data_IF_228101120681
#
_entry.id   IF_228101120681
#
_cell.length_a   1.000
_cell.length_b   1.000
_cell.length_c   1.000
_cell.angle_alpha   90.00
_cell.angle_beta   90.00
_cell.angle_gamma   90.00
#
_symmetry.space_group_name_H-M   'P 1'
#
loop_
_entity.id
_entity.type
_entity.pdbx_description
1 polymer ?
#
# COMPACT_ATOMS: atom_id res chain seq x y z
N UNK A 1 -32.74 -6.73 19.95
CA UNK A 1 -31.13 -6.83 20.10
C UNK A 1 -30.92 -8.29 20.11
N UNK A 2 -32.31 -9.21 21.05
CA UNK A 2 -32.45 -10.73 20.97
C UNK A 2 -32.18 -11.14 19.52
N UNK A 3 -33.05 -10.54 18.36
CA UNK A 3 -32.62 -11.18 17.20
C UNK A 3 -31.65 -11.38 16.52
N UNK A 4 -30.35 -10.38 17.17
CA UNK A 4 -29.13 -10.71 16.56
C UNK A 4 -28.24 -11.94 17.38
N UNK A 5 -28.87 -12.32 18.24
CA UNK A 5 -28.24 -13.25 19.34
C UNK A 5 -28.88 -14.78 18.35
N UNK A 6 -30.24 -14.74 17.76
CA UNK A 6 -30.51 -16.10 17.98
C UNK A 6 -30.03 -16.15 16.05
N UNK A 7 -29.14 -15.65 15.24
CA UNK A 7 -28.69 -15.48 14.26
C UNK A 7 -27.05 -15.96 14.17
N UNK A 8 -26.68 -16.11 15.84
CA UNK A 8 -25.11 -16.89 16.16
C UNK A 8 -24.08 -15.65 16.08
N UNK A 9 -24.42 -14.39 16.20
CA UNK A 9 -23.48 -13.25 16.12
C UNK A 9 -23.00 -12.84 17.58
N UNK A 10 -23.86 -13.58 18.98
CA UNK A 10 -23.81 -13.97 20.35
C UNK A 10 -22.78 -14.99 20.28
N UNK A 11 -22.27 -16.15 19.47
CA UNK A 11 -21.31 -17.02 19.59
C UNK A 11 -20.16 -16.22 20.16
N UNK A 12 -19.47 -17.02 21.26
CA UNK A 12 -18.27 -16.05 22.10
C UNK A 12 -16.76 -16.51 21.15
N UNK A 13 -16.22 -15.51 21.28
CA UNK A 13 -14.79 -16.09 21.28
C UNK A 13 -14.12 -17.20 20.27
N UNK A 14 -14.21 -16.26 18.88
CA UNK A 14 -12.76 -17.28 18.33
C UNK A 14 -11.66 -16.23 19.37
N UNK A 15 -11.18 -17.02 19.64
CA UNK A 15 -9.64 -16.43 20.43
C UNK A 15 -9.02 -15.84 19.06
N UNK A 16 -8.77 -14.81 19.47
CA UNK A 16 -8.25 -13.87 18.43
C UNK A 16 -6.49 -14.29 18.59
N UNK A 17 -6.09 -15.36 17.81
CA UNK A 17 -4.61 -15.39 18.12
C UNK A 17 -4.03 -13.91 17.97
N UNK A 18 -3.31 -13.84 18.99
CA UNK A 18 -2.76 -12.29 19.08
C UNK A 18 -1.18 -12.41 18.43
N UNK A 19 -0.36 -13.50 18.13
CA UNK A 19 0.73 -14.31 18.09
C UNK A 19 1.46 -13.72 16.59
N UNK A 20 0.52 -13.42 15.25
CA UNK A 20 0.52 -12.54 14.85
C UNK A 20 0.83 -11.11 14.49
N UNK A 21 0.05 -10.62 14.88
CA UNK A 21 0.03 -9.29 15.43
C UNK A 21 1.31 -9.25 16.19
N UNK A 22 1.41 -9.62 16.97
CA UNK A 22 2.54 -9.15 17.98
C UNK A 22 4.22 -9.15 16.65
N UNK A 23 4.02 -10.44 16.09
CA UNK A 23 5.28 -10.57 14.72
C UNK A 23 5.26 -9.83 13.83
N UNK A 24 3.88 -8.95 13.10
CA UNK A 24 4.12 -7.74 12.54
C UNK A 24 4.47 -7.04 13.22
N UNK A 25 4.15 -6.53 14.73
CA UNK A 25 4.22 -5.36 15.36
C UNK A 25 5.92 -5.35 15.54
N UNK A 26 6.60 -6.67 16.13
CA UNK A 26 7.67 -6.76 16.48
C UNK A 26 8.60 -6.48 14.93
N UNK A 27 8.23 -6.84 13.96
CA UNK A 27 8.60 -7.16 12.49
C UNK A 27 8.76 -5.24 11.98
N UNK A 28 7.64 -4.96 12.41
CA UNK A 28 7.99 -3.33 11.68
C UNK A 28 8.96 -2.48 12.89
N UNK A 29 9.39 -2.87 14.23
CA UNK A 29 9.70 -2.18 15.27
C UNK A 29 11.20 -3.11 14.58
N UNK A 30 11.50 -4.02 14.34
CA UNK A 30 12.81 -4.48 14.09
C UNK A 30 13.51 -3.77 12.96
N UNK A 31 12.45 -3.08 11.83
CA UNK A 31 12.61 -2.79 10.64
C UNK A 31 12.88 -1.38 10.93
N UNK A 32 12.30 -0.19 11.58
CA UNK A 32 12.50 1.04 11.95
C UNK A 32 13.72 0.78 13.25
N UNK A 33 14.29 0.01 13.71
CA UNK A 33 15.57 0.18 14.31
C UNK A 33 16.75 -0.19 13.67
N UNK A 34 16.34 -1.49 12.56
CA UNK A 34 17.57 -1.63 11.78
C UNK A 34 17.73 -0.25 10.83
N UNK A 35 17.06 0.55 10.20
CA UNK A 35 16.89 2.14 9.30
C UNK A 35 17.67 2.68 10.20
N UNK A 36 17.66 3.23 11.45
CA UNK A 36 18.36 4.11 12.68
C UNK A 36 19.54 3.45 12.74
N UNK A 37 19.60 2.52 12.92
CA UNK A 37 20.77 2.04 13.05
C UNK A 37 21.46 1.63 12.21
N UNK A 38 21.54 1.51 10.65
CA UNK A 38 22.12 2.04 9.47
C UNK A 38 22.46 3.46 8.99
N UNK A 39 21.61 3.89 9.24
CA UNK A 39 21.73 5.97 9.11
C UNK A 39 22.39 6.80 10.08
N UNK A 40 21.75 6.31 11.03
CA UNK A 40 22.13 7.28 12.41
C UNK A 40 23.46 6.72 12.97
N UNK A 41 23.42 5.65 13.21
CA UNK A 41 24.92 5.15 13.82
C UNK A 41 26.11 4.40 13.13
N UNK A 42 25.07 4.42 11.44
CA UNK A 42 26.60 3.81 10.78
C UNK A 42 26.92 2.70 10.52
N UNK A 43 26.19 1.82 11.85
CA UNK A 43 26.56 0.23 11.95
C UNK A 43 25.65 -0.67 11.14
N UNK A 44 26.02 -0.21 9.84
CA UNK A 44 25.35 -1.50 8.49
C UNK A 44 25.22 -2.64 8.99
N UNK A 45 26.36 -3.83 9.65
CA UNK A 45 26.28 -5.30 9.52
C UNK A 45 25.09 -5.13 10.48
N UNK A 46 24.84 -5.16 11.92
CA UNK A 46 23.94 -5.44 12.90
C UNK A 46 22.42 -4.64 12.23
N UNK A 47 22.36 -3.40 11.73
CA UNK A 47 21.26 -3.00 10.90
C UNK A 47 21.04 -3.76 9.75
N UNK A 48 21.21 -4.15 8.91
CA UNK A 48 21.05 -5.14 7.93
C UNK A 48 20.60 -6.10 8.37
N UNK A 49 20.86 -6.77 10.03
CA UNK A 49 20.69 -7.86 10.31
C UNK A 49 19.24 -7.86 11.16
N UNK A 50 18.74 -6.71 11.68
CA UNK A 50 17.06 -6.62 12.49
C UNK A 50 16.89 -6.26 10.97
N UNK A 51 17.02 -5.69 9.81
CA UNK A 51 16.25 -5.50 8.63
C UNK A 51 15.58 -6.87 8.16
N UNK A 52 16.39 -7.80 7.99
CA UNK A 52 15.76 -9.32 7.55
C UNK A 52 15.52 -10.15 8.46
N UNK A 53 15.71 -9.88 9.77
CA UNK A 53 14.97 -10.23 11.00
C UNK A 53 13.55 -10.05 10.79
N UNK A 54 13.41 -8.42 10.78
CA UNK A 54 12.35 -7.99 11.08
C UNK A 54 11.10 -8.26 9.88
N UNK A 55 11.98 -8.33 8.74
CA UNK A 55 11.52 -8.21 7.40
C UNK A 55 10.97 -10.17 7.32
N UNK A 56 11.19 -10.94 7.62
CA UNK A 56 11.00 -12.45 8.31
C UNK A 56 10.14 -12.31 9.06
N UNK A 57 10.03 -11.95 10.45
CA UNK A 57 8.47 -11.78 11.04
C UNK A 57 7.28 -11.29 10.90
N UNK A 58 7.57 -9.93 9.87
CA UNK A 58 6.67 -9.51 9.50
C UNK A 58 5.98 -10.15 8.13
N UNK A 59 6.56 -10.29 7.38
CA UNK A 59 6.08 -11.45 6.33
C UNK A 59 5.21 -12.93 7.07
N UNK A 60 5.80 -13.57 7.87
CA UNK A 60 5.41 -14.59 8.83
C UNK A 60 4.34 -14.08 9.66
N UNK A 61 4.24 -13.39 10.48
CA UNK A 61 2.90 -13.28 10.90
C UNK A 61 2.13 -12.45 10.20
N UNK A 62 2.25 -12.01 8.66
CA UNK A 62 1.46 -11.76 7.72
C UNK A 62 0.47 -13.06 7.09
N UNK A 63 1.74 -13.53 6.85
CA UNK A 63 1.28 -15.03 6.50
C UNK A 63 0.43 -16.25 6.82
N UNK A 64 0.76 -16.01 8.41
CA UNK A 64 -0.07 -16.75 9.39
C UNK A 64 -1.41 -16.42 9.63
N UNK A 65 -1.71 -15.22 10.18
CA UNK A 65 -2.61 -14.16 10.37
C UNK A 65 -3.67 -14.30 9.07
N UNK A 66 -3.06 -14.58 7.58
CA UNK A 66 -3.65 -15.12 6.45
C UNK A 66 -4.65 -16.22 6.65
N UNK A 67 -3.83 -17.00 7.10
CA UNK A 67 -4.04 -18.54 7.37
C UNK A 67 -5.12 -19.01 8.16
N UNK A 68 -5.21 -17.98 9.43
CA UNK A 68 -6.11 -18.32 10.17
C UNK A 68 -7.63 -18.04 10.10
N UNK A 69 -8.11 -17.48 9.14
CA UNK A 69 -9.05 -16.85 8.97
C UNK A 69 -9.95 -17.62 7.90
N UNK A 70 -11.16 -18.76 8.39
CA UNK A 70 -11.70 -19.43 7.01
C UNK A 70 -11.83 -18.76 5.87
N UNK A 71 -11.39 -19.42 4.75
CA UNK A 71 -11.78 -19.08 3.52
C UNK A 71 -13.23 -18.80 3.20
N UNK A 72 -13.42 -17.49 3.06
CA UNK A 72 -15.19 -17.01 2.77
C UNK A 72 -14.94 -17.42 1.35
N UNK A 73 -15.79 -18.33 0.51
CA UNK A 73 -15.45 -18.46 -0.83
C UNK A 73 -16.04 -17.03 -1.53
N UNK A 74 -15.11 -16.26 -1.31
CA UNK A 74 -15.95 -14.80 -2.36
C UNK A 74 -16.62 -15.41 -3.95
N UNK A 75 -17.48 -14.91 -3.86
CA UNK A 75 -18.11 -15.37 -5.48
C UNK A 75 -17.69 -14.56 -6.32
N UNK A 76 -16.36 -14.77 -6.96
CA UNK A 76 -15.50 -14.21 -8.01
C UNK A 76 -16.68 -13.27 -9.07
N UNK A 77 -16.44 -12.15 -8.70
CA UNK A 77 -16.89 -11.16 -9.95
C UNK A 77 -16.79 -10.99 -11.16
N UNK A 78 -17.50 -11.28 -12.45
CA UNK A 78 -17.03 -11.21 -13.55
C UNK A 78 -16.51 -10.08 -14.02
N UNK A 79 -15.31 -9.86 -14.61
CA UNK A 79 -14.26 -8.66 -15.03
C UNK A 79 -15.39 -8.08 -15.87
N UNK A 80 -15.69 -6.86 -15.77
CA UNK A 80 -16.81 -6.28 -16.86
C UNK A 80 -15.94 -4.66 -17.58
N UNK A 81 -16.57 -4.84 -18.64
CA UNK A 81 -16.17 -4.05 -19.89
C UNK A 81 -15.46 -2.17 -19.33
N UNK A 82 -16.10 -2.02 -17.94
CA UNK A 82 -15.73 -0.97 -17.54
C UNK A 82 -14.94 -0.87 -16.58
N UNK A 83 -14.24 -2.40 -16.06
CA UNK A 83 -12.96 -2.65 -15.04
C UNK A 83 -12.04 -2.58 -16.07
N UNK A 84 -11.43 -2.58 -17.20
CA UNK A 84 -10.69 -2.53 -18.51
C UNK A 84 -10.69 -1.41 -18.74
N UNK A 85 -11.73 -0.09 -18.61
CA UNK A 85 -11.33 1.49 -18.47
C UNK A 85 -10.86 1.75 -17.33
N UNK A 86 -11.34 1.19 -16.02
CA UNK A 86 -10.61 1.77 -15.19
C UNK A 86 -9.13 1.32 -15.23
N UNK A 87 -8.81 0.39 -15.25
CA UNK A 87 -7.66 -0.24 -15.66
C UNK A 87 -6.44 0.63 -16.38
N UNK A 88 -7.20 1.07 -17.50
CA UNK A 88 -6.93 1.62 -18.49
C UNK A 88 -6.06 2.99 -18.22
N UNK A 89 -7.17 3.73 -17.42
CA UNK A 89 -7.23 5.50 -16.55
C UNK A 89 -6.18 4.83 -15.96
N UNK A 90 -5.77 4.31 -14.78
CA UNK A 90 -4.56 3.97 -14.13
C UNK A 90 -4.03 3.99 -14.09
N UNK A 91 -3.76 2.95 -15.73
CA UNK A 91 -2.09 2.89 -16.65
C UNK A 91 -1.62 4.17 -16.59
N UNK A 92 -2.25 5.09 -17.48
CA UNK A 92 -2.15 6.08 -17.99
C UNK A 92 -1.65 7.27 -17.10
N UNK A 93 -2.33 7.22 -16.33
CA UNK A 93 -1.79 8.13 -15.20
C UNK A 93 -0.45 7.65 -14.30
N UNK A 94 -0.43 6.25 -14.00
CA UNK A 94 0.69 6.08 -13.93
C UNK A 94 1.86 5.95 -14.42
N UNK A 95 1.68 5.69 -16.14
CA UNK A 95 2.47 6.05 -16.93
C UNK A 95 3.02 7.28 -16.66
N UNK A 96 2.15 8.42 -16.80
CA UNK A 96 2.36 9.93 -16.76
C UNK A 96 3.41 10.22 -16.00
N UNK A 97 3.15 9.52 -14.05
CA UNK A 97 4.27 9.69 -13.31
C UNK A 97 5.19 9.33 -12.82
N UNK A 98 5.19 8.05 -13.36
CA UNK A 98 6.30 7.29 -13.68
C UNK A 98 7.50 7.15 -14.68
N UNK A 99 6.73 7.00 -15.69
CA UNK A 99 7.59 6.60 -16.95
C UNK A 99 8.57 8.18 -17.89
N UNK A 100 9.98 7.94 -17.49
CA UNK A 100 10.32 8.98 -18.89
C UNK A 100 9.76 9.38 -20.42
N UNK A 101 8.78 9.99 -20.16
CA UNK A 101 7.79 9.56 -21.51
C UNK A 101 8.58 11.02 -22.48
N UNK A 102 8.88 10.97 -23.61
CA UNK A 102 8.85 11.94 -24.33
C UNK A 102 7.71 13.27 -24.33
N UNK A 103 8.13 14.35 -24.05
CA UNK A 103 7.20 15.76 -24.19
C UNK A 103 6.78 15.78 -23.05
N UNK A 104 6.80 15.05 -21.52
CA UNK A 104 6.61 15.25 -20.43
C UNK A 104 7.67 16.25 -19.59
N UNK A 105 6.82 17.31 -19.44
CA UNK A 105 8.36 18.15 -18.52
C UNK A 105 7.95 17.92 -17.04
N UNK A 106 9.28 16.92 -16.50
CA UNK A 106 9.15 16.23 -15.61
C UNK A 106 9.82 17.34 -14.13
N UNK A 107 10.03 18.42 -14.50
CA UNK A 107 9.79 19.57 -13.39
C UNK A 107 9.09 20.46 -13.07
N UNK A 108 7.91 19.52 -13.64
CA UNK A 108 6.51 20.21 -12.88
C UNK A 108 6.28 18.54 -11.48
N UNK A 109 6.94 17.48 -11.60
CA UNK A 109 6.57 16.76 -10.46
C UNK A 109 7.47 16.80 -9.84
N UNK A 110 8.35 16.73 -10.09
CA UNK A 110 10.04 16.65 -8.83
C UNK A 110 9.84 17.60 -8.05
N UNK A 111 9.95 17.15 -6.56
CA UNK A 111 10.07 18.23 -5.00
C UNK A 111 11.43 18.83 -5.34
N UNK A 112 11.46 19.95 -5.18
CA UNK A 112 12.66 20.63 -4.46
C UNK A 112 12.69 21.17 -3.03
N UNK A 113 13.24 21.21 -1.96
CA UNK A 113 13.33 21.62 -1.26
C UNK A 113 13.35 23.27 -0.59
N UNK A 114 13.93 23.53 -1.84
CA UNK A 114 14.44 25.02 -1.92
C UNK A 114 13.80 25.45 -3.22
N UNK A 115 12.81 25.80 -3.26
CA UNK A 115 12.24 26.33 -4.79
C UNK A 115 12.22 27.98 -4.25
N UNK A 116 13.24 28.76 -5.82
CA UNK A 116 12.93 29.86 -6.16
C UNK A 116 11.49 30.30 -6.29
N UNK A 117 10.73 31.36 -5.62
CA UNK A 117 9.75 32.06 -5.54
C UNK A 117 9.24 32.29 -7.48
N UNK A 118 8.72 31.32 -7.65
CA UNK A 118 8.40 31.49 -9.60
C UNK A 118 7.05 31.14 -9.46
N UNK A 119 6.28 31.65 -10.14
CA UNK A 119 5.18 30.62 -10.39
C UNK A 119 5.28 29.23 -11.17
N UNK A 120 4.71 27.79 -10.59
CA UNK A 120 4.89 26.94 -10.72
C UNK A 120 4.23 26.62 -12.14
N UNK A 121 5.17 25.76 -12.97
CA UNK A 121 4.52 25.21 -14.05
C UNK A 121 3.70 23.88 -14.59
N UNK A 122 2.91 24.34 -15.18
CA UNK A 122 1.43 22.64 -15.31
C UNK A 122 1.84 22.52 -16.46
N UNK A 123 2.25 21.24 -16.50
CA UNK A 123 1.57 20.16 -17.78
C UNK A 123 0.30 19.72 -17.85
N UNK A 124 -0.26 20.24 -18.88
CA UNK A 124 -1.43 20.17 -19.56
C UNK A 124 -1.99 18.62 -19.75
N UNK A 125 -1.00 18.02 -19.90
CA UNK A 125 -0.60 16.14 -20.35
C UNK A 125 -0.78 15.43 -18.80
N UNK A 126 -0.16 15.69 -17.72
CA UNK A 126 0.05 15.16 -16.85
C UNK A 126 -1.69 15.18 -16.28
N UNK A 127 -2.09 16.78 -16.52
CA UNK A 127 -3.58 16.66 -16.14
C UNK A 127 -4.34 16.36 -16.45
N UNK A 128 -4.33 15.94 -17.90
CA UNK A 128 -5.25 14.80 -18.82
C UNK A 128 -5.14 13.10 -18.52
N UNK A 129 -3.68 13.05 -18.18
CA UNK A 129 -3.45 11.57 -17.64
C UNK A 129 -3.97 11.48 -16.22
N UNK A 130 -3.96 12.32 -15.41
CA UNK A 130 -4.96 12.23 -13.42
C UNK A 130 -6.31 12.29 -14.12
N UNK A 131 -7.18 12.49 -15.25
CA UNK A 131 -8.50 12.58 -15.17
C UNK A 131 -8.83 11.09 -15.83
N UNK A 132 -7.29 10.44 -16.49
CA UNK A 132 -8.08 8.82 -15.99
C UNK A 132 -8.08 7.91 -14.83
N UNK A 133 -8.05 8.78 -13.63
CA UNK A 133 -8.28 8.11 -11.92
C UNK A 133 -9.62 8.51 -12.11
N UNK A 134 -10.23 9.74 -12.79
CA UNK A 134 -11.72 10.00 -12.48
C UNK A 134 -12.39 8.70 -13.05
N UNK A 135 -11.86 7.53 -13.75
CA UNK A 135 -12.80 6.40 -14.26
C UNK A 135 -14.18 6.01 -13.77
N UNK A 136 -13.89 5.90 -12.19
CA UNK A 136 -14.92 5.15 -11.30
C UNK A 136 -16.31 6.09 -10.72
N UNK A 137 -15.59 7.70 -11.08
CA UNK A 137 -16.65 8.60 -10.71
C UNK A 137 -17.91 8.67 -12.26
N UNK A 138 -17.21 7.75 -12.82
CA UNK A 138 -18.58 8.62 -14.30
C UNK A 138 -19.90 6.89 -13.92
N UNK A 139 -19.58 6.12 -13.19
CA UNK A 139 -20.42 4.89 -12.64
C UNK A 139 -21.06 4.77 -11.10
#
# INVERSE_FOLDING_TARGET
AEAMMARGFAGGSATTERWPQLAVLGGFVLIVAGWLLQLVWQQAAPGAALLVAGAVLLVGGLWRAGRSHPHTVYRPDRWQRWDWVIVAGALVAAGAYLLPLPGIDRGTIFYYPYPSLNWPGFDWRIGLATLGLAAPALW
#
